data_IF_917511599046
#
_entry.id   IF_917511599046
#
_cell.length_a   1.000
_cell.length_b   1.000
_cell.length_c   1.000
_cell.angle_alpha   90.00
_cell.angle_beta   90.00
_cell.angle_gamma   90.00
#
_symmetry.space_group_name_H-M   'P 1'
#
loop_
_entity.id
_entity.type
_entity.pdbx_description
1 polymer ?
#
# COMPACT_ATOMS: atom_id res chain seq x y z
N UNK A 1 5.80 -13.21 27.63
CA UNK A 1 5.46 -14.73 27.02
C UNK A 1 6.66 -14.87 26.15
N UNK A 2 7.75 -15.45 25.99
CA UNK A 2 9.05 -15.63 25.48
C UNK A 2 8.32 -16.21 24.23
N UNK A 3 8.20 -15.16 22.52
CA UNK A 3 8.16 -16.24 21.59
C UNK A 3 9.19 -17.06 20.77
N UNK A 4 8.73 -18.10 20.52
CA UNK A 4 9.88 -19.06 20.56
C UNK A 4 10.51 -18.46 18.97
N UNK A 5 12.03 -18.64 18.73
CA UNK A 5 12.83 -17.76 17.64
C UNK A 5 12.56 -19.14 16.74
N UNK A 6 11.87 -18.44 15.52
CA UNK A 6 11.71 -19.38 14.28
C UNK A 6 12.86 -20.23 13.57
N UNK A 7 13.19 -21.45 13.68
CA UNK A 7 14.43 -22.21 13.58
C UNK A 7 14.55 -22.21 12.19
N UNK A 8 14.04 -21.42 10.75
CA UNK A 8 14.52 -21.33 9.90
C UNK A 8 13.85 -19.93 9.42
N UNK A 9 14.93 -18.64 9.71
CA UNK A 9 14.67 -17.27 8.91
C UNK A 9 14.73 -17.07 7.87
N UNK A 10 13.63 -16.96 7.57
CA UNK A 10 13.50 -16.67 5.51
C UNK A 10 13.19 -15.63 5.29
N UNK A 11 13.16 -14.59 3.88
CA UNK A 11 12.66 -13.79 3.25
C UNK A 11 11.19 -14.14 3.56
N UNK A 12 10.64 -15.11 3.55
CA UNK A 12 8.88 -15.45 3.43
C UNK A 12 8.60 -14.99 4.81
N UNK A 13 9.00 -15.32 5.75
CA UNK A 13 8.80 -14.90 7.37
C UNK A 13 8.92 -13.39 7.40
N UNK A 14 9.43 -12.65 7.09
CA UNK A 14 9.83 -11.15 6.91
C UNK A 14 8.21 -10.78 6.19
N UNK A 15 8.00 -11.16 4.76
CA UNK A 15 6.59 -10.70 4.74
C UNK A 15 5.91 -11.28 4.79
N UNK A 16 5.66 -12.54 6.32
CA UNK A 16 4.58 -12.52 6.77
C UNK A 16 4.29 -11.44 7.86
N UNK A 17 5.75 -11.18 8.48
CA UNK A 17 5.33 -9.91 9.54
C UNK A 17 5.18 -8.60 9.29
N UNK A 18 5.21 -8.22 7.94
CA UNK A 18 5.38 -7.21 7.38
C UNK A 18 3.91 -7.10 6.84
N UNK A 19 2.89 -8.17 6.47
CA UNK A 19 1.85 -8.14 5.75
C UNK A 19 0.68 -7.79 7.43
N UNK A 20 1.54 -7.79 8.55
CA UNK A 20 0.44 -7.49 9.79
C UNK A 20 0.34 -5.83 9.82
N UNK A 21 1.52 -5.13 9.57
CA UNK A 21 1.48 -3.83 9.68
C UNK A 21 0.27 -3.13 8.42
N UNK A 22 -0.47 -2.09 9.00
CA UNK A 22 -1.25 -1.64 7.97
C UNK A 22 -1.42 -0.54 7.90
N UNK A 23 -1.71 0.32 6.61
CA UNK A 23 -2.00 1.69 6.23
C UNK A 23 -2.67 2.45 7.76
N UNK A 24 -2.33 3.66 8.19
CA UNK A 24 -3.02 4.48 9.50
C UNK A 24 -3.85 5.00 8.71
N UNK A 25 -4.25 5.11 7.24
CA UNK A 25 -5.43 6.06 6.70
C UNK A 25 -6.44 4.88 6.07
N UNK A 26 -5.76 3.58 5.96
CA UNK A 26 -6.71 2.79 4.73
C UNK A 26 -6.98 1.60 5.85
N UNK A 27 -7.03 1.23 6.74
CA UNK A 27 -6.67 0.22 7.99
C UNK A 27 -7.26 -1.05 7.37
N UNK A 28 -7.64 -1.23 5.93
CA UNK A 28 -7.93 -2.88 5.74
C UNK A 28 -6.50 -3.01 4.92
N UNK A 29 -5.86 -2.63 4.47
CA UNK A 29 -4.73 -2.05 3.76
C UNK A 29 -3.41 -3.06 4.28
N UNK A 30 -2.42 -4.12 4.26
CA UNK A 30 -1.23 -3.81 4.39
C UNK A 30 -0.53 -2.84 3.64
N UNK A 31 0.91 -2.86 3.88
CA UNK A 31 1.65 -2.28 3.18
C UNK A 31 2.68 -3.55 2.80
N UNK A 32 1.95 -5.01 2.33
CA UNK A 32 1.98 -5.65 1.57
C UNK A 32 1.38 -5.47 0.06
N UNK A 33 -0.11 -5.51 1.00
CA UNK A 33 -0.88 -5.38 0.16
C UNK A 33 -0.93 -4.10 -1.00
N UNK A 34 -0.68 -3.06 -0.65
CA UNK A 34 -0.03 -1.67 -0.74
C UNK A 34 0.92 -1.88 -2.34
N UNK A 35 1.72 -2.73 -1.77
CA UNK A 35 2.86 -3.14 -2.75
C UNK A 35 4.23 -2.25 -2.46
N UNK A 36 4.29 -1.37 -1.72
CA UNK A 36 5.31 -0.70 -0.93
C UNK A 36 6.71 -0.78 -0.85
N UNK A 37 6.53 -2.34 -0.36
CA UNK A 37 7.85 -3.54 0.23
C UNK A 37 8.22 -3.68 -1.21
N UNK A 38 9.36 -2.91 -1.43
CA UNK A 38 10.51 -3.44 -2.97
C UNK A 38 11.63 -4.09 -2.50
N UNK A 39 12.07 -4.27 -1.05
CA UNK A 39 13.14 -5.45 -1.35
C UNK A 39 12.94 -5.59 -0.05
N UNK A 40 13.72 -7.14 0.51
CA UNK A 40 13.99 -7.47 2.13
C UNK A 40 15.58 -8.27 2.08
N UNK A 41 16.22 -8.07 2.43
CA UNK A 41 17.66 -8.56 2.90
C UNK A 41 17.93 -9.03 4.17
N UNK A 42 18.10 -10.39 4.47
CA UNK A 42 18.85 -10.68 5.31
C UNK A 42 19.99 -10.72 5.55
N UNK A 43 20.78 -9.45 6.69
CA UNK A 43 21.79 -9.54 6.89
C UNK A 43 22.39 -10.44 7.76
N UNK A 44 23.70 -11.38 7.73
CA UNK A 44 24.04 -12.51 8.32
C UNK A 44 23.98 -11.54 9.93
N UNK A 45 23.91 -12.65 11.13
CA UNK A 45 24.27 -12.31 12.31
C UNK A 45 25.79 -13.21 12.64
N UNK A 46 26.36 -11.85 13.61
CA UNK A 46 27.02 -12.36 14.31
C UNK A 46 27.32 -13.17 15.45
N UNK A 47 27.65 -14.30 15.40
CA UNK A 47 28.02 -15.40 16.11
C UNK A 47 26.31 -16.01 15.87
N UNK A 48 25.91 -16.25 17.38
CA UNK A 48 24.73 -16.82 17.78
C UNK A 48 23.26 -16.26 17.43
N UNK A 49 23.81 -14.77 16.77
CA UNK A 49 22.59 -13.64 16.90
C UNK A 49 21.31 -13.77 15.88
N UNK A 50 20.45 -13.34 15.51
CA UNK A 50 19.40 -13.04 15.06
C UNK A 50 19.67 -12.24 14.05
N UNK A 51 19.62 -12.57 12.42
CA UNK A 51 20.26 -11.82 11.29
C UNK A 51 19.74 -10.60 11.68
N UNK A 52 20.38 -9.14 11.44
CA UNK A 52 19.48 -8.14 10.86
C UNK A 52 19.00 -8.02 9.61
N UNK A 53 17.62 -7.14 9.24
CA UNK A 53 17.12 -6.67 8.25
C UNK A 53 16.58 -5.99 7.73
N UNK A 54 17.08 -5.71 6.47
CA UNK A 54 16.72 -4.19 5.85
C UNK A 54 15.73 -4.50 5.02
N UNK A 55 14.64 -3.22 4.63
CA UNK A 55 13.69 -3.52 4.11
C UNK A 55 13.87 -2.20 3.65
N UNK A 56 13.22 -2.20 2.17
CA UNK A 56 13.62 -0.95 1.08
C UNK A 56 12.13 -0.68 0.99
N UNK A 57 11.43 0.40 1.20
CA UNK A 57 9.68 1.13 0.57
C UNK A 57 9.54 2.11 0.03
N UNK A 58 8.98 2.14 -0.93
CA UNK A 58 8.94 3.17 -2.00
C UNK A 58 7.11 4.01 -1.50
N UNK A 59 7.35 5.34 -1.01
CA UNK A 59 6.27 5.46 -1.29
C UNK A 59 4.94 6.30 -2.10
N UNK A 60 3.54 5.92 -2.07
CA UNK A 60 2.75 6.11 -2.99
C UNK A 60 2.76 7.45 -3.49
N UNK A 61 3.75 8.34 -3.28
CA UNK A 61 3.57 9.96 -3.74
C UNK A 61 5.07 10.29 -2.79
N UNK A 62 5.57 11.54 -3.68
CA UNK A 62 6.53 11.91 -2.63
C UNK A 62 6.16 12.98 -1.85
N UNK A 63 6.80 12.69 -0.51
CA UNK A 63 6.35 13.59 0.62
C UNK A 63 5.25 13.13 1.18
N UNK A 64 4.77 11.88 0.96
CA UNK A 64 3.71 11.18 2.32
C UNK A 64 3.89 10.99 3.33
N UNK A 65 3.44 11.71 4.24
CA UNK A 65 3.01 12.18 5.68
C UNK A 65 2.82 10.58 6.60
N UNK A 66 2.41 9.82 5.72
CA UNK A 66 1.85 7.75 6.41
C UNK A 66 3.28 7.51 6.27
N UNK A 67 4.17 7.98 5.43
CA UNK A 67 5.42 6.95 5.54
C UNK A 67 5.96 6.89 6.93
N UNK A 68 6.42 8.35 7.79
CA UNK A 68 6.86 7.84 8.97
C UNK A 68 6.11 6.60 9.81
N UNK A 69 5.04 7.36 9.79
CA UNK A 69 4.41 5.93 10.62
C UNK A 69 4.24 4.43 10.26
N UNK A 70 3.91 4.56 9.23
CA UNK A 70 4.33 3.05 8.56
C UNK A 70 5.66 2.91 8.29
N UNK A 71 6.83 3.17 8.38
CA UNK A 71 8.66 3.16 8.62
C UNK A 71 8.38 2.43 10.05
N UNK A 72 7.60 3.48 11.25
CA UNK A 72 7.77 3.21 12.47
C UNK A 72 7.29 1.71 13.21
N UNK A 73 5.59 1.67 12.33
CA UNK A 73 5.20 0.55 12.29
C UNK A 73 6.16 -0.88 12.03
N UNK A 74 6.74 -1.16 10.73
CA UNK A 74 7.18 -2.11 10.03
C UNK A 74 8.56 -2.75 11.32
N UNK A 75 9.29 -1.18 11.60
CA UNK A 75 10.14 -1.25 12.59
C UNK A 75 9.82 -1.96 14.14
N UNK A 76 8.61 -1.70 14.46
CA UNK A 76 8.20 -2.31 15.73
C UNK A 76 7.68 -3.60 15.43
N UNK A 77 6.74 -4.06 14.17
CA UNK A 77 6.56 -5.10 13.97
C UNK A 77 8.06 -6.44 13.51
N UNK A 78 8.97 -5.82 13.31
CA UNK A 78 9.97 -6.60 12.78
C UNK A 78 10.60 -6.64 14.82
N UNK A 79 10.64 -5.85 15.22
CA UNK A 79 11.20 -5.91 16.85
C UNK A 79 10.04 -6.97 17.65
N UNK A 80 8.99 -6.61 17.83
CA UNK A 80 8.32 -7.80 18.37
C UNK A 80 8.42 -9.47 17.94
N UNK A 81 9.04 -9.61 16.70
CA UNK A 81 9.53 -10.85 16.03
C UNK A 81 11.08 -11.22 16.58
N UNK A 82 11.49 -10.43 17.38
CA UNK A 82 12.98 -10.24 17.66
C UNK A 82 13.92 -9.85 16.41
N UNK A 83 13.36 -9.44 15.53
CA UNK A 83 14.62 -8.25 14.23
C UNK A 83 14.66 -7.25 15.27
N UNK A 84 15.69 -7.05 16.08
CA UNK A 84 16.05 -5.81 16.82
C UNK A 84 17.16 -4.93 16.16
N UNK A 85 17.87 -5.55 15.15
CA UNK A 85 18.70 -4.97 14.09
C UNK A 85 17.83 -4.95 12.77
N UNK A 86 16.98 -3.88 12.66
CA UNK A 86 16.58 -3.69 11.72
C UNK A 86 16.79 -2.05 10.99
N UNK A 87 16.66 -2.26 9.60
CA UNK A 87 16.80 -0.85 8.72
C UNK A 87 15.65 -0.76 7.83
N UNK A 88 15.43 0.43 7.58
CA UNK A 88 14.19 0.61 6.70
C UNK A 88 14.29 1.44 6.05
N UNK A 89 14.68 1.42 4.39
CA UNK A 89 15.43 2.47 3.73
C UNK A 89 13.90 2.94 2.62
N UNK A 90 13.88 4.14 2.38
CA UNK A 90 13.05 4.85 1.25
C UNK A 90 13.75 4.77 -0.01
N UNK A 91 12.99 4.59 -1.01
CA UNK A 91 13.34 4.61 -2.28
C UNK A 91 12.33 5.04 -2.96
N UNK A 92 13.07 6.05 -4.17
CA UNK A 92 12.09 6.86 -4.69
C UNK A 92 11.83 6.58 -6.08
N UNK A 93 13.11 5.96 -6.23
CA UNK A 93 12.78 5.38 -8.00
C UNK A 93 13.29 3.76 -8.05
N UNK A 94 12.65 3.48 -9.13
CA UNK A 94 11.34 3.81 -9.52
C UNK A 94 10.17 4.65 -9.26
N UNK A 95 9.61 5.23 -9.32
CA UNK A 95 8.18 5.33 -8.60
C UNK A 95 7.43 4.71 -8.09
N UNK A 96 6.60 4.33 -7.27
CA UNK A 96 5.48 3.55 -6.83
C UNK A 96 4.41 3.42 -7.81
N UNK A 97 3.11 2.52 -8.22
CA UNK A 97 2.77 2.38 -9.20
C UNK A 97 1.73 1.41 -8.89
N UNK A 98 -0.02 2.15 -9.34
CA UNK A 98 -1.01 1.24 -8.53
C UNK A 98 -0.67 -0.96 -9.87
N UNK A 99 0.26 -0.89 -10.39
CA UNK A 99 0.25 -1.96 -10.86
C UNK A 99 0.89 -2.49 -9.71
N UNK A 100 1.25 -2.31 -8.67
CA UNK A 100 2.32 -3.03 -7.79
C UNK A 100 1.52 -3.23 -6.11
N UNK A 101 0.17 -2.64 -6.54
CA UNK A 101 -0.50 -3.15 -5.67
C UNK A 101 -1.14 -4.95 -5.82
N UNK A 102 -1.69 -5.43 -4.65
CA UNK A 102 -1.80 -6.84 -4.91
C UNK A 102 -3.82 -7.06 -5.05
N UNK A 103 -3.73 -8.32 -6.16
CA UNK A 103 -5.47 -8.23 -5.93
C UNK A 103 -6.09 -8.30 -5.10
N UNK A 104 -5.79 -9.10 -3.68
CA UNK A 104 -6.05 -8.83 -2.32
C UNK A 104 -6.25 -7.66 -1.89
N UNK A 105 -5.62 -6.92 -2.16
CA UNK A 105 -5.33 -5.13 -1.48
C UNK A 105 -6.14 -4.43 -2.25
N UNK A 106 -6.69 -4.85 -4.06
CA UNK A 106 -7.82 -3.96 -4.39
C UNK A 106 -9.49 -4.77 -4.15
N UNK A 107 -9.43 -5.89 -3.77
CA UNK A 107 -10.40 -6.25 -3.74
C UNK A 107 -10.83 -5.49 -1.56
N UNK A 108 -9.93 -6.02 -1.02
CA UNK A 108 -10.01 -5.14 0.69
C UNK A 108 -10.93 -3.62 0.44
N UNK A 109 -9.99 -3.18 -0.81
CA UNK A 109 -10.46 -1.77 -0.69
C UNK A 109 -11.74 -1.30 -1.49
N UNK A 110 -12.12 -2.33 -2.60
CA UNK A 110 -13.46 -2.50 -2.79
C UNK A 110 -14.48 -2.67 -1.52
N UNK A 111 -14.48 -3.28 -0.80
CA UNK A 111 -15.13 -4.01 0.48
C UNK A 111 -15.36 -2.99 1.38
N UNK A 112 -14.56 -2.27 1.28
CA UNK A 112 -13.93 -0.91 2.15
C UNK A 112 -14.65 0.16 1.73
N UNK A 113 -15.27 0.44 0.34
CA UNK A 113 -16.28 1.44 0.04
C UNK A 113 -14.90 2.15 -0.71
N UNK A 114 -14.01 1.62 -1.11
CA UNK A 114 -12.95 2.96 -1.35
C UNK A 114 -12.85 2.08 -3.23
N UNK A 115 -12.88 2.84 -4.15
CA UNK A 115 -12.77 2.27 -5.65
C UNK A 115 -11.51 2.19 -5.64
N UNK A 116 -11.17 0.94 -6.17
CA UNK A 116 -9.85 0.40 -6.58
C UNK A 116 -9.07 0.64 -7.78
N UNK A 117 -7.69 1.25 -7.75
CA UNK A 117 -6.99 1.81 -8.94
C UNK A 117 -7.55 0.56 -10.12
N UNK A 118 -7.88 1.12 -11.46
CA UNK A 118 -7.87 0.67 -12.42
C UNK A 118 -6.55 0.03 -13.13
N UNK A 119 -6.24 -1.10 -13.49
CA UNK A 119 -4.99 -1.33 -14.05
C UNK A 119 -4.94 -0.67 -15.67
N UNK A 120 -4.12 -0.23 -15.87
CA UNK A 120 -3.56 -0.07 -17.39
C UNK A 120 -3.95 -0.64 -18.50
N UNK A 121 -5.12 -1.30 -18.34
CA UNK A 121 -4.92 -1.58 -19.44
C UNK A 121 -5.62 -0.88 -20.55
N UNK A 122 -4.80 -0.20 -20.82
CA UNK A 122 -5.71 1.13 -21.60
C UNK A 122 -4.81 2.99 -21.17
N UNK A 123 -4.07 2.55 -20.88
CA UNK A 123 -3.26 3.73 -21.03
C UNK A 123 -3.47 5.40 -21.66
N UNK A 124 -4.02 6.16 -21.05
CA UNK A 124 -4.55 7.25 -21.53
C UNK A 124 -2.94 7.91 -22.83
N UNK A 125 -3.37 7.94 -24.08
CA UNK A 125 -2.55 8.35 -24.92
C UNK A 125 -2.13 9.89 -24.05
N UNK A 126 -0.97 10.59 -24.45
CA UNK A 126 -0.52 11.72 -23.53
C UNK A 126 -0.99 12.93 -24.37
N UNK A 127 -2.27 12.33 -25.50
CA UNK A 127 -3.29 13.93 -26.20
C UNK A 127 -4.46 13.72 -25.56
N UNK A 128 -5.01 13.14 -24.49
CA UNK A 128 -6.11 13.25 -23.77
C UNK A 128 -6.37 13.98 -22.86
N UNK A 129 -6.48 15.63 -23.16
CA UNK A 129 -6.97 16.33 -22.48
C UNK A 129 -8.37 15.82 -21.58
N UNK A 130 -8.30 15.59 -20.23
CA UNK A 130 -8.95 15.29 -19.39
C UNK A 130 -10.34 13.97 -20.20
N UNK A 131 -9.65 13.17 -20.12
CA UNK A 131 -10.48 12.20 -20.68
C UNK A 131 -10.80 11.61 -19.23
N UNK A 132 -12.52 11.75 -18.55
CA UNK A 132 -12.54 11.29 -17.14
C UNK A 132 -12.50 9.95 -16.72
N UNK A 133 -11.56 9.66 -16.16
CA UNK A 133 -11.19 8.47 -15.75
C UNK A 133 -12.66 7.65 -15.05
N UNK A 134 -13.09 6.70 -16.22
CA UNK A 134 -14.67 5.73 -15.91
C UNK A 134 -14.33 5.24 -14.37
N UNK A 135 -14.48 5.70 -13.36
CA UNK A 135 -14.71 5.10 -12.08
C UNK A 135 -15.40 3.98 -11.66
N UNK A 136 -15.31 2.97 -11.21
CA UNK A 136 -16.60 2.02 -10.77
C UNK A 136 -16.83 2.14 -9.53
N UNK A 137 -18.28 2.54 -8.95
CA UNK A 137 -18.70 2.78 -8.06
C UNK A 137 -18.73 1.44 -7.15
N UNK A 138 -17.97 1.51 -6.21
CA UNK A 138 -18.03 0.08 -4.89
C UNK A 138 -18.83 -0.30 -4.54
N UNK A 139 -20.44 0.10 -4.17
CA UNK A 139 -21.35 -0.26 -3.74
C UNK A 139 -22.45 -0.80 -4.50
N UNK A 140 -22.98 0.03 -5.77
CA UNK A 140 -23.63 -0.53 -7.00
C UNK A 140 -22.90 -1.15 -8.18
N UNK A 141 -21.73 -0.96 -8.25
CA UNK A 141 -21.16 -1.01 -9.43
C UNK A 141 -20.92 -0.83 -10.52
N UNK A 142 -22.02 0.50 -10.54
CA UNK A 142 -21.89 1.18 -11.61
C UNK A 142 -20.96 1.83 -12.21
N UNK A 143 -20.77 2.41 -13.48
CA UNK A 143 -20.08 3.34 -14.14
C UNK A 143 -20.64 4.75 -14.42
N UNK A 144 -21.60 5.05 -13.85
CA UNK A 144 -22.22 6.59 -14.06
C UNK A 144 -21.52 7.38 -12.98
N UNK A 145 -20.16 7.60 -12.70
CA UNK A 145 -19.84 8.27 -12.03
C UNK A 145 -19.02 9.47 -12.21
N UNK A 146 -19.06 10.41 -11.17
CA UNK A 146 -18.27 11.91 -11.57
C UNK A 146 -17.19 12.26 -10.44
N UNK A 147 -16.08 12.64 -10.80
CA UNK A 147 -15.67 13.03 -9.98
C UNK A 147 -15.64 14.51 -9.08
N UNK A 148 -16.05 14.33 -8.08
CA UNK A 148 -16.13 15.90 -7.36
C UNK A 148 -15.26 16.70 -6.85
N UNK A 149 -14.31 15.83 -6.76
CA UNK A 149 -12.61 16.58 -6.16
C UNK A 149 -11.96 15.38 -6.69
N UNK A 150 -10.74 16.06 -7.10
CA UNK A 150 -9.72 15.56 -7.42
C UNK A 150 -8.22 15.24 -6.49
N UNK A 151 -8.58 15.45 -5.06
CA UNK A 151 -8.47 15.75 -3.78
C UNK A 151 -9.27 14.66 -3.17
N UNK A 152 -9.52 14.01 -2.25
CA UNK A 152 -10.49 13.01 -1.50
C UNK A 152 -9.79 13.82 0.37
N UNK A 153 -10.51 12.18 0.92
CA UNK A 153 -9.62 12.76 2.54
C UNK A 153 -8.46 12.47 2.49
N UNK A 154 -7.37 12.06 1.87
CA UNK A 154 -5.69 12.16 1.91
C UNK A 154 -5.44 12.39 -0.37
N UNK A 155 -4.38 12.75 0.06
CA UNK A 155 -3.29 13.17 -1.53
C UNK A 155 -3.66 11.94 -2.12
N UNK A 156 -3.45 10.66 -1.84
CA UNK A 156 -3.79 9.22 -2.24
C UNK A 156 -5.07 9.14 -2.74
N UNK A 157 -5.91 9.33 -3.01
CA UNK A 157 -7.62 9.90 -2.97
C UNK A 157 -8.15 10.59 -3.40
N UNK A 158 -8.84 10.44 -4.37
CA UNK A 158 -9.93 11.77 -5.11
C UNK A 158 -11.51 11.20 -4.84
N UNK A 159 -12.44 12.10 -4.85
CA UNK A 159 -13.62 12.43 -4.07
C UNK A 159 -14.47 12.32 -5.59
N UNK A 160 -15.78 11.12 -5.76
CA UNK A 160 -16.30 10.89 -6.61
C UNK A 160 -17.47 10.39 -5.72
N UNK A 161 -18.30 10.48 -6.71
CA UNK A 161 -20.12 10.73 -6.52
C UNK A 161 -20.28 9.30 -7.76
N UNK A 162 -21.42 8.26 -6.74
CA UNK A 162 -21.82 7.96 -8.12
C UNK A 162 -23.61 8.18 -8.38
N UNK A 163 -24.08 8.44 -10.09
CA UNK A 163 -24.72 9.17 -10.48
C UNK A 163 -26.83 8.27 -9.90
N UNK A 164 -25.95 7.30 -9.86
CA UNK A 164 -27.05 6.03 -9.98
C UNK A 164 -27.43 5.60 -8.32
N UNK A 165 -26.47 5.21 -7.58
CA UNK A 165 -27.04 5.73 -6.28
C UNK A 165 -26.89 6.59 -5.56
N UNK A 166 -26.50 7.65 -5.94
CA UNK A 166 -25.94 8.78 -5.34
C UNK A 166 -25.19 8.59 -3.99
N UNK A 167 -24.58 7.61 -3.61
CA UNK A 167 -23.31 7.61 -2.53
C UNK A 167 -22.47 8.39 -3.27
N UNK A 168 -21.25 8.95 -2.21
CA UNK A 168 -19.68 9.77 -2.64
C UNK A 168 -19.00 8.13 -2.03
N UNK A 169 -18.24 8.68 -2.88
CA UNK A 169 -16.89 7.41 -2.26
C UNK A 169 -15.42 8.12 -2.72
N UNK A 170 -14.60 7.59 -2.17
CA UNK A 170 -13.07 8.07 -2.57
C UNK A 170 -12.68 6.85 -3.45
N UNK A 171 -11.70 7.59 -4.20
CA UNK A 171 -11.20 6.37 -5.50
C UNK A 171 -9.29 6.97 -4.96
N UNK A 172 -8.55 5.52 -4.99
CA UNK A 172 -7.28 5.38 -4.65
C UNK A 172 -6.49 5.24 -6.16
N UNK A 173 -5.93 6.54 -6.08
CA UNK A 173 -5.46 6.69 -7.19
C UNK A 173 -3.28 7.13 -7.30
N UNK A 174 -3.07 6.87 -8.10
CA UNK A 174 -1.60 7.09 -8.48
C UNK A 174 -1.22 8.69 -9.09
N UNK A 175 -0.20 9.56 -8.57
CA UNK A 175 0.28 10.98 -8.57
C UNK A 175 1.16 10.13 -9.64
#
# INVERSE_FOLDING_TARGET
MIMQKPDNITKATIWNILDTVVDPEIPVLSVVDMGIIRDIQLMPGEGHDTPGVEVSITPTYTGCPAMDVISTGIRLALIEHGFTRNTIKTILAPAWTTDWMTESGKQKLKAYGIAPPQTKSGAPSLNEKDSEVKVQCPQCNSFNTKRISQFGSTACKSLYQCEDCKEPFDYFKCH
#
